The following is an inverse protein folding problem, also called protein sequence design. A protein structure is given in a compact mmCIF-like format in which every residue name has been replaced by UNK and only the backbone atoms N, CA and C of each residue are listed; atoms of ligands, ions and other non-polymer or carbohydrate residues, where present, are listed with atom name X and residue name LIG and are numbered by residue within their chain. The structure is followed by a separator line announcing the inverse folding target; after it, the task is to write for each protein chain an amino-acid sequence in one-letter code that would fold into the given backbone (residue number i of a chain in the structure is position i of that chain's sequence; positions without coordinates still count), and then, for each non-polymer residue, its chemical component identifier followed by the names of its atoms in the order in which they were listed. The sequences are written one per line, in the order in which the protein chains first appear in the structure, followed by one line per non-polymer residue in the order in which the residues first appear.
data_IF_887389647211
#
_entry.id   IF_887389647211
#
_cell.length_a   1.000
_cell.length_b   1.000
_cell.length_c   1.000
_cell.angle_alpha   90.00
_cell.angle_beta   90.00
_cell.angle_gamma   90.00
#
_symmetry.space_group_name_H-M   'P 1'
#
loop_
_entity.id
_entity.type
_entity.pdbx_description
1 polymer ?
#
# COMPACT_ATOMS: atom_id res chain seq x y z
N UNK A 1 68.83 -11.56 -29.16
CA UNK A 1 67.51 -12.63 -28.95
C UNK A 1 66.20 -12.74 -28.99
N UNK A 2 65.10 -12.45 -29.32
CA UNK A 2 63.99 -11.96 -29.43
C UNK A 2 63.23 -13.62 -28.81
N UNK A 3 62.85 -13.27 -27.52
CA UNK A 3 61.98 -14.10 -26.59
C UNK A 3 60.85 -13.83 -27.27
N UNK A 4 60.06 -15.26 -27.46
CA UNK A 4 58.70 -15.81 -28.05
C UNK A 4 57.65 -15.16 -27.12
N UNK A 5 56.87 -14.22 -27.25
CA UNK A 5 55.98 -13.72 -26.30
C UNK A 5 54.49 -15.47 -26.82
N UNK A 6 54.66 -16.19 -26.30
CA UNK A 6 53.14 -17.13 -26.38
C UNK A 6 52.24 -16.39 -25.59
N UNK A 7 51.24 -15.28 -26.70
CA UNK A 7 50.37 -15.05 -25.79
C UNK A 7 49.11 -16.40 -26.38
N UNK A 8 48.83 -17.30 -25.10
CA UNK A 8 47.55 -18.18 -25.12
C UNK A 8 46.35 -17.12 -25.44
N UNK A 9 45.75 -17.22 -26.23
CA UNK A 9 44.50 -16.80 -26.64
C UNK A 9 43.51 -17.63 -25.56
N UNK A 10 43.10 -17.14 -24.60
CA UNK A 10 41.54 -17.47 -23.69
C UNK A 10 40.46 -17.12 -24.24
N UNK A 11 39.72 -18.17 -24.74
CA UNK A 11 38.29 -17.90 -24.63
C UNK A 11 37.50 -17.24 -23.79
N UNK A 12 36.81 -15.90 -24.44
CA UNK A 12 35.91 -15.30 -23.81
C UNK A 12 34.68 -16.15 -23.04
N UNK A 13 34.50 -16.20 -21.41
CA UNK A 13 33.76 -16.50 -20.36
C UNK A 13 33.11 -16.07 -20.78
N UNK A 14 31.69 -16.24 -20.60
CA UNK A 14 30.37 -15.69 -20.64
C UNK A 14 29.83 -15.45 -19.16
N UNK A 15 29.75 -14.09 -18.92
CA UNK A 15 29.20 -13.45 -17.40
C UNK A 15 27.60 -14.28 -17.33
N UNK A 16 27.19 -15.25 -15.74
CA UNK A 16 26.31 -15.87 -16.04
C UNK A 16 25.24 -14.99 -14.20
N UNK A 17 24.20 -14.70 -14.76
CA UNK A 17 23.62 -14.29 -13.69
C UNK A 17 22.34 -15.13 -13.22
N UNK A 18 21.92 -15.34 -12.09
CA UNK A 18 20.26 -15.82 -11.55
C UNK A 18 19.17 -14.49 -12.35
N UNK A 19 18.64 -14.61 -12.85
CA UNK A 19 17.47 -13.95 -13.10
C UNK A 19 16.61 -13.16 -11.88
N UNK A 20 16.59 -12.13 -11.75
CA UNK A 20 15.85 -11.47 -10.46
C UNK A 20 14.94 -11.37 -10.96
N UNK A 21 13.69 -11.89 -10.01
CA UNK A 21 12.03 -12.03 -10.10
C UNK A 21 11.92 -11.05 -10.63
N UNK A 22 9.93 -10.80 -10.76
CA UNK A 22 9.95 -9.65 -11.22
C UNK A 22 9.53 -8.88 -9.69
N UNK A 23 9.48 -7.70 -10.11
CA UNK A 23 9.59 -6.84 -8.85
C UNK A 23 8.42 -5.70 -8.63
N UNK A 24 7.88 -4.68 -7.68
CA UNK A 24 6.84 -4.54 -7.60
C UNK A 24 7.05 -2.57 -7.71
N UNK A 25 6.63 -1.67 -8.66
CA UNK A 25 6.74 -0.29 -8.86
C UNK A 25 7.67 0.14 -7.10
N UNK A 26 8.64 0.97 -7.30
CA UNK A 26 9.10 1.57 -6.11
C UNK A 26 10.24 0.73 -4.98
N UNK A 27 10.27 -0.75 -5.49
CA UNK A 27 11.16 -1.84 -4.39
C UNK A 27 12.58 -0.92 -5.35
N UNK A 28 13.37 -1.39 -3.89
CA UNK A 28 14.69 -0.67 -4.29
C UNK A 28 15.79 -2.11 -4.54
N UNK A 29 16.17 -1.97 -5.29
CA UNK A 29 17.20 -3.40 -5.51
C UNK A 29 18.75 -2.99 -5.82
N UNK A 30 19.31 -3.84 -5.18
CA UNK A 30 20.70 -3.67 -5.47
C UNK A 30 21.25 -4.55 -6.32
N UNK A 31 21.93 -4.86 -7.95
CA UNK A 31 22.05 -5.64 -8.97
C UNK A 31 23.98 -5.98 -8.37
N UNK A 32 24.08 -7.57 -8.89
CA UNK A 32 24.98 -7.91 -8.07
C UNK A 32 26.60 -7.69 -9.20
N UNK A 33 27.43 -7.14 -8.26
CA UNK A 33 28.94 -6.59 -9.08
C UNK A 33 29.32 -7.55 -9.69
N UNK A 34 29.38 -9.14 -8.78
CA UNK A 34 29.53 -10.17 -9.57
C UNK A 34 28.71 -11.21 -10.19
N UNK A 35 29.35 -11.97 -11.08
CA UNK A 35 28.92 -13.20 -11.67
C UNK A 35 28.24 -14.19 -10.86
N UNK A 36 27.47 -15.30 -10.85
CA UNK A 36 27.50 -16.39 -10.16
C UNK A 36 28.83 -17.81 -10.90
N UNK A 37 29.78 -16.83 -11.59
CA UNK A 37 31.02 -17.44 -12.25
C UNK A 37 31.48 -16.55 -11.90
N UNK A 38 31.80 -15.86 -11.00
CA UNK A 38 33.12 -14.98 -10.20
C UNK A 38 33.45 -13.74 -11.02
N UNK A 39 33.26 -13.60 -11.91
CA UNK A 39 33.40 -12.28 -13.06
C UNK A 39 32.77 -10.91 -13.12
N UNK A 40 33.96 -9.95 -12.01
CA UNK A 40 33.02 -8.27 -11.87
C UNK A 40 32.87 -7.65 -12.40
N UNK A 41 32.21 -6.46 -11.88
CA UNK A 41 31.87 -5.71 -13.41
C UNK A 41 30.62 -4.62 -12.78
N UNK A 42 29.99 -4.47 -14.15
CA UNK A 42 28.65 -3.04 -13.66
C UNK A 42 27.46 -3.46 -14.89
N UNK A 43 26.80 -2.60 -14.11
CA UNK A 43 25.26 -3.10 -14.89
C UNK A 43 24.99 -1.36 -15.55
N UNK A 44 24.34 -1.50 -16.62
CA UNK A 44 24.35 -0.14 -17.37
C UNK A 44 22.68 -0.58 -18.24
N UNK A 45 21.81 0.47 -18.02
CA UNK A 45 21.75 1.61 -16.82
C UNK A 45 21.55 1.73 -15.77
N UNK A 46 21.70 2.77 -14.68
CA UNK A 46 21.51 2.42 -13.36
C UNK A 46 20.28 1.73 -13.13
N UNK A 47 20.15 0.73 -12.14
CA UNK A 47 18.40 0.53 -11.72
C UNK A 47 17.80 1.67 -11.39
N UNK A 48 16.23 1.32 -12.06
CA UNK A 48 15.18 2.15 -12.34
C UNK A 48 14.12 1.36 -11.43
N UNK A 49 13.43 1.72 -10.33
CA UNK A 49 12.58 1.02 -10.07
C UNK A 49 10.91 1.40 -10.42
N UNK A 50 11.07 1.96 -11.41
CA UNK A 50 9.66 2.18 -12.01
C UNK A 50 9.48 2.21 -12.96
N UNK A 51 10.46 1.55 -13.78
CA UNK A 51 10.18 0.74 -15.19
C UNK A 51 11.09 -0.32 -15.73
N UNK A 52 10.43 -1.35 -16.16
CA UNK A 52 10.58 -2.30 -16.84
C UNK A 52 11.82 -2.08 -17.74
N UNK A 53 13.04 -2.57 -17.66
CA UNK A 53 14.04 -2.37 -18.27
C UNK A 53 15.10 -3.92 -18.30
N UNK A 54 15.96 -3.69 -19.43
CA UNK A 54 16.94 -3.75 -19.82
C UNK A 54 18.61 -3.55 -19.30
N UNK A 55 18.97 -4.26 -18.60
CA UNK A 55 20.32 -3.91 -17.99
C UNK A 55 21.42 -5.05 -18.71
N UNK A 56 22.23 -4.37 -19.16
CA UNK A 56 23.86 -4.85 -19.43
C UNK A 56 24.57 -4.48 -18.53
N UNK A 57 25.49 -6.17 -18.43
CA UNK A 57 26.63 -6.32 -17.59
C UNK A 57 28.01 -6.04 -17.94
N UNK A 58 28.64 -5.35 -18.20
CA UNK A 58 30.16 -4.74 -18.41
C UNK A 58 30.86 -5.27 -17.59
N UNK A 59 31.79 -6.84 -18.03
CA UNK A 59 32.78 -7.24 -17.14
C UNK A 59 34.41 -6.01 -17.13
N UNK A 60 34.78 -6.14 -15.61
CA UNK A 60 36.02 -5.19 -15.66
C UNK A 60 37.29 -5.17 -16.64
N UNK A 61 37.70 -4.32 -16.94
CA UNK A 61 39.04 -4.70 -17.66
C UNK A 61 39.93 -5.67 -17.26
N UNK A 62 40.50 -6.73 -18.29
CA UNK A 62 41.34 -7.58 -17.92
C UNK A 62 40.43 -9.09 -17.58
N UNK A 63 39.78 -9.18 -17.30
CA UNK A 63 38.73 -9.89 -17.18
C UNK A 63 38.24 -10.88 -18.93
N UNK A 64 39.08 -11.95 -19.55
CA UNK A 64 38.93 -12.54 -20.75
C UNK A 64 37.16 -13.01 -20.78
N UNK A 65 36.15 -12.09 -20.66
CA UNK A 65 34.34 -12.29 -20.30
C UNK A 65 33.63 -11.62 -21.11
N UNK A 66 32.61 -12.35 -21.52
CA UNK A 66 31.47 -11.42 -22.03
C UNK A 66 30.63 -10.31 -21.49
N UNK A 67 29.99 -9.44 -22.25
CA UNK A 67 28.52 -8.66 -21.40
C UNK A 67 27.55 -10.10 -21.17
N UNK A 68 26.53 -9.41 -20.48
CA UNK A 68 25.82 -10.29 -19.93
C UNK A 68 24.37 -9.23 -19.85
N UNK A 69 23.05 -10.06 -20.28
CA UNK A 69 21.92 -9.00 -20.26
C UNK A 69 20.98 -9.36 -19.58
N UNK A 70 20.14 -8.86 -18.25
CA UNK A 70 19.06 -9.17 -17.93
C UNK A 70 18.16 -8.20 -17.84
N UNK A 71 16.57 -8.59 -18.29
CA UNK A 71 15.67 -7.74 -17.95
C UNK A 71 14.91 -8.00 -17.07
N UNK A 72 14.62 -6.63 -16.02
CA UNK A 72 13.76 -7.01 -14.70
C UNK A 72 12.56 -6.18 -14.84
N UNK A 73 11.54 -7.08 -15.00
CA UNK A 73 10.03 -6.21 -14.77
C UNK A 73 9.77 -5.87 -13.79
N UNK A 74 9.12 -4.75 -14.09
CA UNK A 74 8.33 -3.75 -12.96
C UNK A 74 6.87 -3.91 -13.41
N UNK A 75 6.24 -4.33 -11.91
CA UNK A 75 4.76 -4.66 -12.16
C UNK A 75 4.04 -3.39 -11.58
N UNK A 76 3.39 -2.21 -11.70
CA UNK A 76 2.81 -1.81 -11.36
C UNK A 76 1.81 -1.85 -9.91
N UNK A 77 1.57 -1.14 -8.81
CA UNK A 77 1.39 -1.42 -7.83
C UNK A 77 -0.03 -0.60 -7.54
N UNK A 78 -1.15 -1.30 -7.21
CA UNK A 78 -2.72 -1.52 -7.24
C UNK A 78 -2.75 -1.22 -6.09
N UNK A 79 -3.75 -0.33 -5.36
CA UNK A 79 -4.24 0.26 -4.19
C UNK A 79 -6.08 -0.46 -4.52
N UNK A 80 -6.28 -1.22 -3.41
CA UNK A 80 -8.00 -1.26 -3.05
C UNK A 80 -8.78 -0.40 -3.02
N UNK A 81 -9.43 -0.22 -3.63
CA UNK A 81 -10.65 0.85 -3.79
C UNK A 81 -11.69 0.45 -3.00
N UNK A 82 -12.39 1.50 -2.40
CA UNK A 82 -13.74 1.20 -1.60
C UNK A 82 -14.83 2.23 -1.66
N UNK A 83 -15.66 2.35 -1.61
CA UNK A 83 -16.82 3.05 -1.00
C UNK A 83 -16.76 3.45 0.03
N UNK A 84 -16.31 5.35 0.91
CA UNK A 84 -16.82 5.46 1.91
C UNK A 84 -17.96 4.80 2.42
N UNK A 85 -17.88 4.34 3.98
CA UNK A 85 -19.44 3.85 4.45
C UNK A 85 -19.11 5.33 5.05
N UNK A 86 -20.62 5.91 5.05
CA UNK A 86 -21.51 7.29 5.71
C UNK A 86 -21.11 7.28 7.30
N UNK A 87 -21.32 8.62 7.89
CA UNK A 87 -20.91 8.56 9.41
C UNK A 87 -22.10 8.00 10.28
N UNK A 88 -22.03 7.19 11.35
CA UNK A 88 -23.12 6.23 11.62
C UNK A 88 -23.37 6.91 13.29
N UNK A 89 -24.74 6.55 13.51
CA UNK A 89 -24.71 7.26 15.26
C UNK A 89 -24.40 6.31 16.13
N UNK A 90 -23.98 6.60 17.17
CA UNK A 90 -23.59 5.59 18.15
C UNK A 90 -24.67 5.22 18.23
N UNK A 91 -24.53 3.44 18.52
CA UNK A 91 -25.69 2.34 18.81
C UNK A 91 -26.18 2.06 17.29
N UNK A 92 -26.08 2.24 16.11
CA UNK A 92 -27.06 1.98 15.01
C UNK A 92 -25.91 0.59 14.80
N UNK A 93 -27.24 0.05 14.08
CA UNK A 93 -26.82 -1.44 13.35
C UNK A 93 -25.79 -1.08 12.05
N UNK A 94 -24.40 -1.16 11.85
CA UNK A 94 -23.65 -0.86 11.27
C UNK A 94 -23.64 -2.13 9.93
N UNK A 95 -23.13 -1.33 8.86
CA UNK A 95 -23.32 -2.40 7.39
C UNK A 95 -22.20 -3.31 7.75
N UNK A 96 -22.18 -4.49 6.82
CA UNK A 96 -20.90 -5.02 6.54
C UNK A 96 -19.47 -4.43 6.09
N UNK A 97 -18.44 -4.85 6.15
CA UNK A 97 -17.32 -4.08 5.58
C UNK A 97 -16.88 -5.26 4.41
N UNK A 98 -17.38 -4.78 3.38
CA UNK A 98 -16.87 -5.01 1.62
C UNK A 98 -15.68 -6.33 1.93
N UNK A 99 -15.85 -7.58 1.54
CA UNK A 99 -14.91 -8.18 1.47
C UNK A 99 -13.94 -8.40 0.08
N UNK A 100 -14.44 -7.98 -1.02
CA UNK A 100 -13.79 -7.33 -2.35
C UNK A 100 -14.00 -5.90 -2.78
N UNK A 101 -13.20 -5.40 -3.24
CA UNK A 101 -12.94 -4.06 -3.33
C UNK A 101 -13.62 -3.44 -4.60
N UNK A 102 -13.80 -2.01 -4.71
CA UNK A 102 -14.86 -1.96 -5.90
C UNK A 102 -13.84 -2.08 -7.05
N UNK A 103 -12.37 -2.21 -7.43
CA UNK A 103 -11.49 -2.64 -8.67
C UNK A 103 -11.01 -4.21 -8.65
N UNK A 104 -12.10 -5.31 -8.03
CA UNK A 104 -12.01 -6.90 -7.60
C UNK A 104 -11.27 -6.82 -6.60
N UNK A 105 -9.95 -6.51 -5.67
CA UNK A 105 -9.38 -7.21 -5.02
C UNK A 105 -10.12 -7.90 -4.11
N UNK A 106 -9.88 -8.95 -3.81
CA UNK A 106 -10.36 -9.72 -2.59
C UNK A 106 -9.14 -9.51 -1.27
N UNK A 107 -10.01 -9.59 -0.14
CA UNK A 107 -9.28 -9.33 1.37
C UNK A 107 -9.99 -9.39 2.62
N UNK A 108 -9.06 -8.91 3.46
CA UNK A 108 -9.83 -9.00 5.01
C UNK A 108 -9.50 -7.62 5.41
N UNK A 109 -10.19 -7.24 6.51
CA UNK A 109 -10.46 -6.28 7.52
C UNK A 109 -9.71 -6.51 8.84
N UNK A 110 -9.13 -5.46 9.10
CA UNK A 110 -8.48 -5.79 11.02
C UNK A 110 -8.74 -4.32 11.59
N UNK A 111 -9.43 -3.98 12.09
CA UNK A 111 -10.76 -5.19 12.51
C UNK A 111 -11.84 -5.56 11.89
N UNK A 112 -12.46 -6.58 11.95
CA UNK A 112 -13.09 -7.18 10.75
C UNK A 112 -14.47 -6.92 10.83
N UNK A 113 -15.27 -6.35 12.08
CA UNK A 113 -16.26 -5.73 12.57
C UNK A 113 -16.63 -4.17 12.82
N UNK A 114 -16.62 -3.73 12.36
CA UNK A 114 -17.70 -2.45 12.91
C UNK A 114 -18.07 -2.19 14.23
N UNK A 115 -17.08 -1.20 14.88
CA UNK A 115 -17.43 -0.89 16.05
C UNK A 115 -18.16 0.58 15.90
N UNK A 116 -19.56 0.27 16.53
CA UNK A 116 -20.71 1.06 16.61
C UNK A 116 -20.73 2.24 17.65
N UNK A 117 -19.45 2.58 18.41
CA UNK A 117 -19.53 2.96 19.87
C UNK A 117 -17.96 4.08 19.13
N UNK A 118 -17.37 3.89 18.82
CA UNK A 118 -16.07 4.84 18.80
C UNK A 118 -15.92 4.95 17.43
N UNK A 119 -15.47 5.86 16.74
CA UNK A 119 -14.87 6.10 15.38
C UNK A 119 -13.30 5.54 15.22
N UNK A 120 -13.35 4.20 14.52
CA UNK A 120 -12.48 3.79 14.27
C UNK A 120 -11.77 3.02 12.85
N UNK A 121 -10.78 3.29 12.44
CA UNK A 121 -10.06 2.89 11.16
C UNK A 121 -9.69 1.47 10.97
N UNK A 122 -10.20 1.11 9.86
CA UNK A 122 -10.03 -0.29 9.53
C UNK A 122 -9.03 -0.07 8.40
N UNK A 123 -8.14 -1.64 8.49
CA UNK A 123 -7.11 -1.72 7.59
C UNK A 123 -7.46 -2.99 6.86
N UNK A 124 -7.55 -2.70 5.25
CA UNK A 124 -7.49 -4.14 4.37
C UNK A 124 -6.31 -4.67 3.79
N UNK A 125 -6.63 -5.85 4.30
CA UNK A 125 -5.19 -6.52 3.51
C UNK A 125 -5.44 -7.92 2.38
N UNK A 126 -4.91 -7.11 1.30
CA UNK A 126 -5.33 -8.08 0.49
C UNK A 126 -5.18 -10.10 0.44
N UNK A 127 -5.57 -10.41 0.18
CA UNK A 127 -5.80 -11.98 0.20
C UNK A 127 -4.67 -12.83 -0.75
N UNK A 128 -4.21 -12.00 -1.96
CA UNK A 128 -3.69 -12.73 -2.57
C UNK A 128 -2.91 -11.41 -3.99
N UNK A 129 -1.46 -11.69 -4.80
CA UNK A 129 -1.18 -10.65 -5.91
C UNK A 129 0.23 -9.98 -5.43
N UNK A 130 0.86 -10.38 -5.84
CA UNK A 130 1.93 -9.37 -5.59
C UNK A 130 2.05 -7.89 -6.44
N UNK A 131 2.19 -7.20 -5.56
CA UNK A 131 2.39 -5.81 -5.57
C UNK A 131 0.91 -4.91 -5.96
N UNK A 132 0.27 -5.47 -4.87
CA UNK A 132 -1.36 -4.99 -4.36
C UNK A 132 -0.51 -4.35 -2.86
N UNK A 133 -1.54 -2.95 -2.27
CA UNK A 133 -0.80 -2.51 -1.32
C UNK A 133 -1.94 -2.65 -0.64
N UNK A 134 -1.84 -2.27 0.96
CA UNK A 134 -3.08 -2.04 1.80
C UNK A 134 -3.95 -0.92 2.00
N UNK A 135 -5.15 -0.71 2.21
CA UNK A 135 -5.94 0.49 2.50
C UNK A 135 -6.67 0.68 3.47
N UNK A 136 -6.86 1.70 3.83
CA UNK A 136 -7.39 2.14 5.20
C UNK A 136 -8.78 2.93 4.95
N UNK A 137 -9.91 2.56 6.19
CA UNK A 137 -10.96 3.10 5.93
C UNK A 137 -11.68 3.89 7.14
N UNK A 138 -11.82 5.24 7.24
CA UNK A 138 -11.90 5.42 9.01
C UNK A 138 -13.71 5.33 9.07
N UNK A 139 -14.39 4.77 9.60
CA UNK A 139 -15.78 4.68 9.76
C UNK A 139 -15.91 5.84 10.97
N UNK A 140 -16.82 6.99 10.78
CA UNK A 140 -16.50 8.18 12.19
C UNK A 140 -18.13 7.70 12.82
N UNK A 141 -17.90 7.65 14.02
CA UNK A 141 -19.27 7.40 14.88
C UNK A 141 -19.57 8.59 15.21
N UNK A 142 -21.05 8.92 15.47
CA UNK A 142 -21.22 10.39 15.97
C UNK A 142 -22.14 10.04 16.79
N UNK A 143 -21.74 10.53 18.11
CA UNK A 143 -21.85 10.21 19.32
C UNK A 143 -23.72 10.85 19.90
N UNK A 144 -24.49 10.09 20.45
CA UNK A 144 -26.25 10.53 20.37
C UNK A 144 -26.37 11.52 21.46
N UNK A 145 -27.00 12.87 21.41
CA UNK A 145 -26.80 13.70 22.00
C UNK A 145 -28.65 13.77 22.59
N UNK A 146 -29.01 13.36 23.60
CA UNK A 146 -30.32 13.13 24.11
C UNK A 146 -30.50 14.49 24.77
N UNK A 147 -31.97 15.30 23.71
CA UNK A 147 -32.14 16.13 24.71
C UNK A 147 -32.78 16.57 25.49
N UNK A 148 -32.56 17.71 26.45
CA UNK A 148 -32.67 17.77 28.02
C UNK A 148 -33.57 19.17 27.99
N UNK A 149 -34.54 19.56 28.29
CA UNK A 149 -35.35 20.60 28.67
C UNK A 149 -35.23 21.12 30.09
N UNK A 150 -35.12 22.16 30.38
CA UNK A 150 -35.58 23.07 31.32
C UNK A 150 -36.53 23.86 31.84
N UNK A 151 -37.27 23.39 32.58
CA UNK A 151 -38.75 24.09 32.95
C UNK A 151 -38.77 24.61 34.31
N UNK A 152 -39.51 26.02 34.31
CA UNK A 152 -39.48 26.41 35.56
C UNK A 152 -40.99 26.46 36.56
N UNK A 153 -40.50 25.77 37.92
CA UNK A 153 -41.67 25.40 38.61
C UNK A 153 -42.64 26.98 38.26
N UNK A 154 -44.09 26.41 38.21
CA UNK A 154 -45.65 27.36 38.22
C UNK A 154 -46.32 27.12 39.62
N UNK A 155 -46.62 28.18 40.10
CA UNK A 155 -47.32 28.40 41.34
C UNK A 155 -48.97 28.30 40.87
N UNK A 156 -49.73 28.07 41.64
CA UNK A 156 -51.15 27.22 41.59
C UNK A 156 -51.49 28.93 41.21
N UNK A 157 -52.38 29.01 39.82
CA UNK A 157 -53.32 30.47 39.39
C UNK A 157 -52.10 31.20 38.24
N UNK A 158 -50.68 30.46 38.06
CA UNK A 158 -50.18 31.10 36.93
C UNK A 158 -50.53 30.54 35.55
N UNK A 159 -50.44 31.30 34.32
CA UNK A 159 -50.71 30.64 33.12
C UNK A 159 -49.65 29.87 32.76
N UNK A 160 -50.00 28.38 32.12
CA UNK A 160 -48.53 28.04 31.67
C UNK A 160 -48.29 27.96 30.72
N UNK A 161 -46.76 28.50 30.18
CA UNK A 161 -45.75 28.86 29.34
C UNK A 161 -46.09 27.64 27.99
N UNK A 162 -45.66 28.10 26.60
CA UNK A 162 -45.46 27.04 25.73
C UNK A 162 -44.06 26.17 26.01
N UNK A 163 -44.38 24.51 26.16
CA UNK A 163 -43.09 24.10 26.00
C UNK A 163 -42.20 24.83 25.05
N UNK A 164 -40.91 24.68 25.47
CA UNK A 164 -39.61 25.00 24.39
C UNK A 164 -39.84 23.80 23.53
N UNK A 165 -39.24 24.51 22.19
CA UNK A 165 -39.21 23.61 20.68
C UNK A 165 -37.78 23.81 20.30
N UNK A 166 -37.41 24.40 21.42
CA UNK A 166 -35.41 23.79 21.28
C UNK A 166 -35.23 23.34 22.76
N UNK A 167 -34.31 22.29 22.45
CA UNK A 167 -33.43 21.58 24.27
C UNK A 167 -32.00 22.45 24.58
N UNK A 168 -31.82 22.61 25.51
CA UNK A 168 -30.67 23.24 26.17
C UNK A 168 -29.17 23.12 25.37
N UNK A 169 -29.51 21.74 24.47
CA UNK A 169 -28.05 21.11 23.78
C UNK A 169 -28.15 21.74 22.55
N UNK A 170 -29.90 22.84 21.99
CA UNK A 170 -29.92 23.60 20.91
C UNK A 170 -30.53 22.59 19.62
N UNK A 171 -31.19 21.48 19.89
CA UNK A 171 -31.90 20.45 19.34
C UNK A 171 -33.17 20.93 18.84
N UNK A 172 -33.63 21.29 18.06
CA UNK A 172 -35.25 21.48 17.40
C UNK A 172 -35.73 20.56 16.93
N UNK A 173 -37.15 20.41 18.00
CA UNK A 173 -38.36 19.40 17.95
C UNK A 173 -39.15 19.66 17.29
#
# INVERSE_FOLDING_TARGET
LRVPVDATITDSESSNFTQIEDTCEGTELTLPTTSNNGITGVWSPQFDPNNTTAYTFEPDEGQCASTAEMTIVITPSTIPEFTQIDPLCAGDNPPELPLISNNGIEGTWNPNIINNLETTTYTFTPSEGSCIETTAMTITINELTIPSFSLNDICIGETIQALPTISNEGIIG
#
